data_IF_745402930906
#
_entry.id   IF_745402930906
#
_cell.length_a   1.000
_cell.length_b   1.000
_cell.length_c   1.000
_cell.angle_alpha   90.00
_cell.angle_beta   90.00
_cell.angle_gamma   90.00
#
_symmetry.space_group_name_H-M   'P 1'
#
loop_
_entity.id
_entity.type
_entity.pdbx_description
1 polymer ?
#
# COMPACT_ATOMS: atom_id res chain seq x y z
N UNK A 1 16.22 -4.87 -28.68
CA UNK A 1 15.17 -3.53 -28.90
C UNK A 1 15.03 -3.38 -27.89
N UNK A 2 15.79 -3.03 -26.49
CA UNK A 2 14.94 -2.83 -25.25
C UNK A 2 14.55 -1.34 -25.39
N UNK A 3 13.28 -1.31 -25.17
CA UNK A 3 12.71 0.01 -24.68
C UNK A 3 11.38 -0.58 -23.39
N UNK A 4 11.92 -1.21 -22.59
CA UNK A 4 11.54 -0.21 -21.35
C UNK A 4 10.34 0.28 -21.20
N UNK A 5 9.31 -0.60 -21.01
CA UNK A 5 7.79 -0.02 -20.90
C UNK A 5 7.97 0.74 -19.22
N UNK A 6 6.81 1.76 -19.08
CA UNK A 6 6.58 2.68 -18.20
C UNK A 6 7.51 4.02 -18.08
N UNK A 7 7.73 4.90 -19.34
CA UNK A 7 7.71 5.98 -18.98
C UNK A 7 6.73 6.82 -18.19
N UNK A 8 6.70 7.36 -17.11
CA UNK A 8 6.63 8.26 -16.30
C UNK A 8 4.85 8.51 -16.53
N UNK A 9 4.30 8.13 -15.66
CA UNK A 9 2.68 8.24 -14.73
C UNK A 9 3.12 9.13 -13.83
N UNK A 10 2.90 9.98 -13.34
CA UNK A 10 3.21 10.63 -12.43
C UNK A 10 2.14 10.11 -10.98
N UNK A 11 3.09 8.74 -10.53
CA UNK A 11 2.21 8.22 -10.17
C UNK A 11 2.22 9.09 -8.71
N UNK A 12 1.11 9.30 -8.08
CA UNK A 12 0.85 9.92 -6.63
C UNK A 12 0.65 9.25 -5.85
N UNK A 13 2.20 8.82 -5.46
CA UNK A 13 2.64 7.67 -3.84
C UNK A 13 1.03 7.50 -3.13
N UNK A 14 0.49 6.54 -2.64
CA UNK A 14 0.15 6.74 -1.77
C UNK A 14 0.16 6.97 -0.56
N UNK A 15 1.33 6.85 0.16
CA UNK A 15 2.10 7.39 1.61
C UNK A 15 1.28 8.62 1.64
N UNK A 16 1.52 9.39 0.64
CA UNK A 16 1.04 10.97 0.54
C UNK A 16 -0.49 11.23 0.43
N UNK A 17 -1.15 9.90 0.25
CA UNK A 17 -2.84 10.38 0.38
C UNK A 17 -3.43 10.24 1.66
N UNK A 18 -4.82 10.98 1.58
CA UNK A 18 -5.12 10.54 2.87
C UNK A 18 -6.14 9.38 2.84
N UNK A 19 -5.70 8.57 3.40
CA UNK A 19 -6.87 7.14 3.40
C UNK A 19 -7.08 6.09 5.00
N UNK A 20 -8.25 6.33 4.89
CA UNK A 20 -8.81 6.03 5.96
C UNK A 20 -9.01 4.04 5.91
N UNK A 21 -7.93 3.59 7.02
CA UNK A 21 -8.07 2.55 7.27
C UNK A 21 -8.96 1.31 8.15
N UNK A 22 -9.68 0.45 7.75
CA UNK A 22 -9.95 -0.20 9.02
C UNK A 22 -9.32 -1.68 9.17
N UNK A 23 -9.26 -1.97 10.64
CA UNK A 23 -8.64 -2.69 10.95
C UNK A 23 -9.12 -4.45 10.39
N UNK A 24 -8.48 -5.36 9.87
CA UNK A 24 -9.04 -6.13 10.00
C UNK A 24 -8.74 -7.43 11.40
N UNK A 25 -9.37 -8.38 11.24
CA UNK A 25 -8.97 -9.27 12.26
C UNK A 25 -7.95 -10.55 11.16
N UNK A 26 -7.39 -10.32 10.65
CA UNK A 26 -6.46 -11.01 9.73
C UNK A 26 -4.73 -10.83 10.63
N UNK A 27 -4.18 -12.04 10.16
CA UNK A 27 -2.32 -11.73 10.83
C UNK A 27 -1.74 -11.42 10.08
N UNK A 28 -1.75 -11.39 8.30
CA UNK A 28 -0.98 -11.13 7.08
C UNK A 28 -1.71 -9.93 6.28
N UNK A 29 -2.73 -9.41 6.82
CA UNK A 29 -3.76 -8.63 5.70
C UNK A 29 -4.72 -7.67 6.80
N UNK A 30 -3.85 -7.01 7.65
CA UNK A 30 -3.99 -6.21 9.03
C UNK A 30 -4.88 -5.27 8.64
N UNK A 31 -4.65 -4.59 7.46
CA UNK A 31 -5.46 -3.57 7.45
C UNK A 31 -6.22 -3.16 5.89
N UNK A 32 -7.06 -2.75 5.41
CA UNK A 32 -7.59 -2.54 4.31
C UNK A 32 -8.39 -1.12 4.04
N UNK A 33 -8.24 -0.25 2.82
CA UNK A 33 -9.13 0.99 2.58
C UNK A 33 -9.36 0.71 1.36
N UNK A 34 -11.05 1.09 0.78
CA UNK A 34 -11.13 1.85 -0.67
C UNK A 34 -10.50 2.97 -0.66
N UNK A 35 -10.17 3.11 -2.11
CA UNK A 35 -10.11 4.21 -2.42
C UNK A 35 -10.85 4.08 -4.30
N UNK A 36 -11.65 5.20 -4.05
CA UNK A 36 -13.04 5.40 -5.76
C UNK A 36 -12.07 5.59 -6.54
N UNK A 37 -11.09 5.95 -6.42
CA UNK A 37 -10.36 6.03 -8.05
C UNK A 37 -9.28 4.78 -8.46
N UNK A 38 -8.83 3.48 -7.70
CA UNK A 38 -7.52 2.96 -7.46
C UNK A 38 -8.33 1.34 -6.96
N UNK A 39 -9.20 1.80 -6.29
CA UNK A 39 -10.09 0.26 -6.28
C UNK A 39 -9.74 0.06 -4.91
N UNK A 40 -9.38 -1.32 -4.25
CA UNK A 40 -9.41 -1.88 -3.09
C UNK A 40 -7.57 -1.87 -2.49
N UNK A 41 -7.39 -1.02 -1.34
CA UNK A 41 -6.13 -0.98 -0.67
C UNK A 41 -6.21 -2.23 0.50
N UNK A 42 -4.98 -2.64 0.21
CA UNK A 42 -4.92 -3.86 1.35
C UNK A 42 -3.73 -3.36 2.29
N UNK A 43 -3.12 -3.45 3.40
CA UNK A 43 -1.75 -3.79 4.11
C UNK A 43 -1.16 -4.69 4.57
N UNK A 44 -0.73 -5.42 3.88
CA UNK A 44 0.00 -6.87 4.07
C UNK A 44 1.09 -6.42 4.78
N UNK A 45 1.26 -7.09 6.76
CA UNK A 45 2.18 -7.06 7.40
C UNK A 45 3.42 -8.40 7.03
N UNK A 46 4.83 -7.84 6.36
CA UNK A 46 5.99 -8.62 6.15
C UNK A 46 7.12 -9.19 7.09
N UNK A 47 7.37 -10.72 6.91
CA UNK A 47 8.85 -10.92 7.84
C UNK A 47 9.92 -9.90 8.13
N UNK A 48 9.31 -8.95 8.92
CA UNK A 48 10.58 -8.08 9.46
C UNK A 48 11.73 -8.67 10.05
N UNK A 49 13.12 -8.69 9.97
CA UNK A 49 13.55 -7.23 9.36
C UNK A 49 14.02 -7.73 7.75
N UNK A 50 14.00 -9.21 7.03
CA UNK A 50 13.91 -9.85 5.76
C UNK A 50 13.11 -9.03 5.14
N UNK A 51 12.14 -8.41 5.43
CA UNK A 51 11.63 -7.45 4.28
C UNK A 51 10.81 -6.28 4.91
N UNK A 52 10.71 -5.76 4.16
CA UNK A 52 10.16 -3.88 4.93
C UNK A 52 8.76 -4.41 5.92
N UNK A 53 8.74 -3.56 6.72
CA UNK A 53 7.29 -4.27 7.62
C UNK A 53 5.96 -4.13 7.34
N UNK A 54 5.57 -2.86 6.12
CA UNK A 54 4.70 -3.05 5.57
C UNK A 54 4.51 -2.99 3.84
N UNK A 55 3.72 -3.82 3.43
CA UNK A 55 3.42 -3.32 2.13
C UNK A 55 1.84 -3.11 1.71
N UNK A 56 2.01 -2.26 0.91
CA UNK A 56 0.76 -1.83 -0.05
C UNK A 56 0.06 -2.53 -1.33
N UNK A 57 -0.71 -3.06 -1.26
CA UNK A 57 -1.30 -3.62 -2.33
C UNK A 57 -2.57 -3.27 -2.71
N UNK A 58 -2.73 -2.96 -4.29
CA UNK A 58 -3.84 -2.38 -5.11
C UNK A 58 -4.58 -3.56 -5.49
N UNK A 59 -5.48 -4.10 -5.25
CA UNK A 59 -6.19 -5.24 -6.25
C UNK A 59 -5.63 -6.56 -6.11
N UNK A 60 -4.94 -6.87 -5.05
CA UNK A 60 -3.84 -7.93 -4.86
C UNK A 60 -2.43 -7.80 -5.44
N UNK A 61 -2.15 -6.45 -6.29
CA UNK A 61 -0.79 -6.41 -6.76
C UNK A 61 -0.09 -5.23 -5.70
N UNK A 62 1.22 -5.50 -5.29
CA UNK A 62 1.86 -4.59 -4.59
C UNK A 62 2.31 -3.46 -5.21
N UNK A 63 2.35 -2.62 -4.24
CA UNK A 63 2.55 -1.30 -4.95
C UNK A 63 3.55 -0.27 -4.62
N UNK A 64 3.80 -0.23 -2.99
CA UNK A 64 4.38 0.25 -2.25
C UNK A 64 5.18 -0.14 -1.34
N UNK A 65 6.12 -0.18 -0.64
CA UNK A 65 6.61 -0.79 0.49
C UNK A 65 7.04 0.21 2.08
N UNK A 66 6.81 0.12 3.11
CA UNK A 66 7.10 1.15 3.79
C UNK A 66 7.33 0.48 4.81
N UNK A 67 8.05 1.09 6.15
CA UNK A 67 8.18 0.51 7.54
C UNK A 67 7.77 1.83 8.56
N UNK A 68 8.14 2.97 8.13
CA UNK A 68 7.03 3.35 9.38
C UNK A 68 5.50 4.35 8.36
N UNK A 69 4.31 3.63 9.45
CA UNK A 69 3.12 4.02 8.97
C UNK A 69 2.87 5.69 8.84
N UNK A 70 2.48 6.39 7.36
CA UNK A 70 2.38 7.58 6.99
C UNK A 70 1.65 8.33 7.68
N UNK A 71 2.04 9.64 8.02
CA UNK A 71 1.10 10.45 9.01
C UNK A 71 -0.34 10.88 8.46
N UNK A 72 -0.47 11.04 7.34
CA UNK A 72 -1.27 11.33 6.27
C UNK A 72 -2.38 10.16 6.83
N UNK A 73 -2.21 9.24 7.11
CA UNK A 73 -3.15 7.57 6.91
C UNK A 73 -3.96 7.86 8.66
N UNK A 74 -5.22 7.84 8.47
CA UNK A 74 -5.93 7.74 9.58
C UNK A 74 -6.23 5.78 9.73
N UNK A 75 -6.46 5.29 11.06
CA UNK A 75 -6.83 3.99 11.59
C UNK A 75 -8.32 4.34 11.89
N UNK A 76 -9.54 3.88 11.72
CA UNK A 76 -10.90 3.82 12.24
C UNK A 76 -10.68 2.88 13.24
#
# INVERSE_FOLDING_TARGET
MADLAVEDMITKSFLQRNLRWKKRDDAEFVYAAADPHEGTLVIRLNDFPAEPLYTLLCDSVPVESFDDWPPSWQVD
#
